data_IF_744315374810
#
_entry.id   IF_744315374810
#
_cell.length_a   1.000
_cell.length_b   1.000
_cell.length_c   1.000
_cell.angle_alpha   90.00
_cell.angle_beta   90.00
_cell.angle_gamma   90.00
#
_symmetry.space_group_name_H-M   'P 1'
#
loop_
_entity.id
_entity.type
_entity.pdbx_description
1 polymer ?
#
# COMPACT_ATOMS: atom_id res chain seq x y z
N UNK A 1 -11.94 21.60 -0.81
CA UNK A 1 -10.98 21.80 0.44
C UNK A 1 -11.52 21.58 1.88
N UNK A 2 -10.68 21.30 2.82
CA UNK A 2 -11.26 20.55 4.32
C UNK A 2 -11.01 22.05 4.66
N UNK A 3 -11.18 21.91 5.96
CA UNK A 3 -11.09 23.24 6.71
C UNK A 3 -9.81 23.47 7.41
N UNK A 4 -8.95 22.55 6.90
CA UNK A 4 -7.80 22.80 7.70
C UNK A 4 -6.83 23.44 6.66
N UNK A 5 -6.72 22.77 5.17
CA UNK A 5 -6.30 23.79 4.15
C UNK A 5 -7.11 24.88 4.00
N UNK A 6 -7.73 25.61 4.50
CA UNK A 6 -8.00 26.98 4.45
C UNK A 6 -7.46 27.64 5.53
N UNK A 7 -7.15 26.90 6.94
CA UNK A 7 -6.03 27.79 7.97
C UNK A 7 -5.00 27.50 7.53
N UNK A 8 -4.59 26.68 7.11
CA UNK A 8 -3.24 26.82 6.64
C UNK A 8 -2.84 27.83 5.54
N UNK A 9 -3.76 27.59 4.77
CA UNK A 9 -3.58 28.61 3.43
C UNK A 9 -3.34 30.43 3.96
N UNK A 10 -4.38 30.23 5.01
CA UNK A 10 -4.82 31.87 5.49
C UNK A 10 -2.91 32.11 6.56
N UNK A 11 -2.72 31.07 6.93
CA UNK A 11 -1.47 31.33 7.72
C UNK A 11 -0.40 31.45 6.66
N UNK A 12 -0.31 30.76 6.02
CA UNK A 12 0.89 31.18 5.12
C UNK A 12 0.57 32.45 3.90
N UNK A 13 -0.55 32.85 3.64
CA UNK A 13 -0.88 33.78 3.06
C UNK A 13 -0.23 35.08 3.74
N UNK A 14 -0.58 35.35 5.47
CA UNK A 14 -0.42 35.87 6.28
C UNK A 14 1.07 36.17 6.36
N UNK A 15 2.09 35.07 6.22
CA UNK A 15 3.41 35.17 6.42
C UNK A 15 4.32 35.34 5.12
N UNK A 16 3.80 34.70 4.08
CA UNK A 16 4.34 34.61 2.79
C UNK A 16 4.04 35.48 1.73
N UNK A 17 2.58 36.11 1.34
CA UNK A 17 1.82 36.13 0.59
C UNK A 17 0.93 35.33 -0.31
N UNK A 18 0.00 35.86 -0.92
CA UNK A 18 -0.94 34.81 -1.81
C UNK A 18 -0.18 33.81 -2.79
N UNK A 19 0.93 34.28 -3.67
CA UNK A 19 1.53 33.40 -4.57
C UNK A 19 1.67 32.45 -4.03
N UNK A 20 3.20 32.25 -2.59
CA UNK A 20 3.07 31.48 -2.27
C UNK A 20 3.09 30.24 -1.62
N UNK A 21 1.52 30.91 -0.27
CA UNK A 21 0.70 30.04 -0.09
C UNK A 21 0.34 29.00 -0.78
N UNK A 22 -0.44 29.69 -2.12
CA UNK A 22 -1.00 29.14 -3.16
C UNK A 22 -0.13 28.10 -3.51
N UNK A 23 1.20 28.07 -4.00
CA UNK A 23 2.08 27.26 -4.37
C UNK A 23 2.35 25.76 -3.50
N UNK A 24 2.62 26.33 -2.39
CA UNK A 24 2.90 25.53 -1.01
C UNK A 24 1.55 24.21 -0.93
N UNK A 25 0.30 25.29 -1.10
CA UNK A 25 -1.04 23.85 -0.69
C UNK A 25 -1.16 23.52 -1.91
N UNK A 26 -1.06 23.71 -3.17
CA UNK A 26 -0.79 22.71 -4.85
C UNK A 26 0.18 21.85 -4.25
N UNK A 27 1.36 22.16 -3.87
CA UNK A 27 2.07 21.20 -3.70
C UNK A 27 1.91 20.12 -2.45
N UNK A 28 1.66 20.57 -1.45
CA UNK A 28 0.71 19.40 -0.35
C UNK A 28 -0.30 18.83 -1.56
N UNK A 29 -1.26 18.99 -1.54
CA UNK A 29 -2.06 18.76 -2.62
C UNK A 29 -1.82 17.54 -3.71
N UNK A 30 -0.38 17.70 -4.59
CA UNK A 30 0.21 17.28 -5.40
C UNK A 30 1.10 15.89 -4.89
N UNK A 31 1.51 16.15 -3.90
CA UNK A 31 2.54 15.40 -3.00
C UNK A 31 1.18 14.21 -2.48
N UNK A 32 0.13 14.70 -1.57
CA UNK A 32 -0.83 14.17 -0.82
C UNK A 32 -1.34 13.11 -2.31
N UNK A 33 -1.49 13.53 -3.09
CA UNK A 33 -2.23 12.28 -4.44
C UNK A 33 -1.42 11.81 -4.87
N UNK A 34 -0.06 12.49 -5.15
CA UNK A 34 1.09 10.96 -5.58
C UNK A 34 1.32 10.00 -4.21
N UNK A 35 1.28 10.01 -3.26
CA UNK A 35 0.74 9.54 -2.28
C UNK A 35 -0.34 8.45 -1.95
N UNK A 36 -1.35 8.97 -2.11
CA UNK A 36 -1.96 8.21 -2.48
C UNK A 36 -2.67 7.26 -3.71
N UNK A 37 -1.99 7.77 -4.99
CA UNK A 37 -1.89 6.97 -6.55
C UNK A 37 -0.87 5.71 -5.96
N UNK A 38 0.55 6.12 -5.19
CA UNK A 38 0.91 5.41 -4.64
C UNK A 38 0.52 4.27 -3.73
N UNK A 39 -0.22 4.58 -2.81
CA UNK A 39 -0.85 3.75 -2.07
C UNK A 39 -1.88 2.60 -3.40
N UNK A 40 -2.59 3.10 -4.23
CA UNK A 40 -2.95 2.27 -5.33
C UNK A 40 -2.50 1.63 -5.99
N UNK A 41 -0.53 2.09 -6.14
CA UNK A 41 -0.11 0.89 -6.35
C UNK A 41 0.39 0.20 -5.80
N UNK A 42 0.29 0.42 -4.03
CA UNK A 42 0.80 -0.93 -3.14
C UNK A 42 -0.80 -1.89 -3.27
N UNK A 43 -1.68 -1.27 -4.04
CA UNK A 43 -2.89 -2.36 -4.35
C UNK A 43 -2.97 -3.13 -5.28
N UNK A 44 -1.88 -3.04 -5.62
CA UNK A 44 -1.02 -4.55 -6.45
C UNK A 44 -2.23 -5.70 -5.95
N UNK A 45 -2.86 -6.20 -7.18
CA UNK A 45 -4.35 -7.14 -7.58
C UNK A 45 -4.56 -8.05 -6.13
N UNK A 46 -5.61 -7.82 -5.68
CA UNK A 46 -6.58 -8.69 -5.12
C UNK A 46 -5.82 -10.07 -5.42
N UNK A 47 -6.04 -10.27 -6.11
CA UNK A 47 -5.20 -11.49 -7.30
C UNK A 47 -4.25 -12.11 -7.19
N UNK A 48 -3.32 -11.06 -7.16
CA UNK A 48 -1.92 -11.32 -6.95
C UNK A 48 -1.45 -11.92 -6.02
N UNK A 49 -2.01 -11.32 -4.69
CA UNK A 49 -1.82 -12.00 -3.72
C UNK A 49 -2.72 -13.27 -3.12
N UNK A 50 -3.86 -13.26 -4.00
CA UNK A 50 -4.66 -14.97 -4.22
C UNK A 50 -4.16 -16.11 -4.91
N UNK A 51 -3.08 -15.91 -5.96
CA UNK A 51 -2.52 -16.36 -6.54
C UNK A 51 -1.22 -16.57 -5.84
N UNK A 52 -0.45 -15.59 -5.06
CA UNK A 52 0.34 -16.50 -4.62
C UNK A 52 0.56 -16.95 -2.93
N UNK A 53 -0.65 -16.34 -2.34
CA UNK A 53 -1.27 -17.72 -1.25
C UNK A 53 -1.52 -19.30 -1.67
N UNK A 54 -2.38 -19.14 -2.79
CA UNK A 54 -2.70 -20.54 -3.94
C UNK A 54 -1.38 -21.02 -4.10
N UNK A 55 -0.13 -20.93 -4.32
CA UNK A 55 1.26 -21.54 -4.63
C UNK A 55 1.71 -21.89 -3.53
N UNK A 56 1.27 -20.71 -2.79
CA UNK A 56 2.34 -21.21 -0.99
C UNK A 56 1.61 -22.45 -0.56
N UNK A 57 0.14 -22.49 0.00
CA UNK A 57 -0.49 -23.71 0.24
C UNK A 57 -0.42 -24.73 -0.74
N UNK A 58 -0.35 -24.60 -1.73
CA UNK A 58 -0.37 -26.17 -2.86
C UNK A 58 1.16 -26.84 -2.12
N UNK A 59 1.99 -25.95 -2.29
CA UNK A 59 3.81 -26.09 -2.36
C UNK A 59 3.83 -26.94 -0.23
N UNK A 60 3.17 -26.04 0.28
CA UNK A 60 3.03 -26.09 1.70
C UNK A 60 2.56 -28.03 1.91
N UNK A 61 1.35 -28.52 0.99
CA UNK A 61 0.78 -29.56 1.01
C UNK A 61 1.59 -30.80 0.43
N UNK A 62 2.04 -30.16 -0.42
CA UNK A 62 3.00 -31.03 -1.44
C UNK A 62 4.29 -31.07 -0.35
N UNK A 63 4.43 -30.54 0.78
CA UNK A 63 5.58 -30.96 1.58
C UNK A 63 5.12 -32.01 2.29
N UNK A 64 4.16 -31.58 3.32
CA UNK A 64 3.26 -32.30 4.25
C UNK A 64 3.07 -33.69 3.67
N UNK A 65 2.57 -33.94 2.73
CA UNK A 65 2.35 -35.53 1.74
C UNK A 65 3.45 -36.10 1.63
N UNK A 66 4.48 -35.46 1.02
CA UNK A 66 6.32 -36.00 1.27
C UNK A 66 6.49 -36.63 2.30
N UNK A 67 6.91 -36.47 3.71
CA UNK A 67 6.75 -35.96 4.75
C UNK A 67 5.92 -37.88 5.12
N UNK A 68 4.60 -37.24 5.49
CA UNK A 68 3.71 -38.64 5.72
C UNK A 68 3.93 -39.72 4.92
N UNK A 69 4.45 -39.88 3.64
CA UNK A 69 4.63 -41.02 2.71
C UNK A 69 6.09 -41.47 3.24
N UNK A 70 7.43 -40.53 3.31
CA UNK A 70 8.41 -40.88 3.91
C UNK A 70 8.23 -41.62 5.43
N UNK A 71 7.25 -41.44 6.09
CA UNK A 71 7.06 -41.91 7.62
C UNK A 71 6.29 -43.00 7.32
N UNK A 72 5.48 -43.55 6.79
CA UNK A 72 4.50 -45.22 5.88
C UNK A 72 5.50 -45.32 5.61
N UNK A 73 5.83 -45.03 5.18
CA UNK A 73 7.20 -45.85 4.12
C UNK A 73 8.32 -46.59 5.19
N UNK A 74 8.84 -45.59 6.49
CA UNK A 74 10.10 -45.84 7.86
C UNK A 74 9.01 -46.64 8.83
N UNK A 75 8.14 -46.87 8.71
CA UNK A 75 6.88 -47.58 9.49
C UNK A 75 6.69 -49.11 8.98
N UNK A 76 7.07 -49.87 8.01
CA UNK A 76 6.68 -51.01 7.33
C UNK A 76 8.05 -51.21 7.20
#
# INVERSE_FOLDING_TARGET
>A
MSALELKTYEILKNKLGEEEASTIIQFIEEKSEQKINQKKDVFLTKDDKVDLIKWMVCFWIAQMAAIIGLYIKAAD
#
